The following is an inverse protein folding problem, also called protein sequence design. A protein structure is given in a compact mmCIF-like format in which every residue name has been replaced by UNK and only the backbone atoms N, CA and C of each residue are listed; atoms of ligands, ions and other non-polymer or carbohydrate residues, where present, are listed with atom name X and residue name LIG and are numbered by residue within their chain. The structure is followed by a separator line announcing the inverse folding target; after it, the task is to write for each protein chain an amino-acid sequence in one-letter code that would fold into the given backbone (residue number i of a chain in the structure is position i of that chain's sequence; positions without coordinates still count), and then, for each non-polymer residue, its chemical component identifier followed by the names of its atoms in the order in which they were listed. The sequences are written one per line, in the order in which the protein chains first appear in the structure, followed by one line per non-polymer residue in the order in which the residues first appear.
data_IF_587468535726
#
_entry.id   IF_587468535726
#
_cell.length_a   1.000
_cell.length_b   1.000
_cell.length_c   1.000
_cell.angle_alpha   90.00
_cell.angle_beta   90.00
_cell.angle_gamma   90.00
#
_symmetry.space_group_name_H-M   'P 1'
#
loop_
_entity.id
_entity.type
_entity.pdbx_description
1 polymer ?
#
# COMPACT_ATOMS: atom_id res chain seq x y z
N UNK A 1 45.94 -19.76 27.88
CA UNK A 1 45.20 -19.76 26.31
C UNK A 1 44.03 -18.38 27.61
N UNK A 2 43.98 -17.37 26.98
CA UNK A 2 43.13 -16.44 27.58
C UNK A 2 41.85 -16.80 27.42
N UNK A 3 40.87 -16.61 28.33
CA UNK A 3 38.91 -17.21 28.27
C UNK A 3 38.50 -16.17 28.60
N UNK A 4 37.47 -16.59 28.54
CA UNK A 4 36.17 -15.70 29.37
C UNK A 4 36.63 -13.91 29.75
N UNK A 5 36.41 -13.53 30.76
CA UNK A 5 36.49 -12.18 30.70
C UNK A 5 37.85 -11.58 30.39
N UNK A 6 38.95 -12.34 30.78
CA UNK A 6 39.94 -11.64 30.33
C UNK A 6 40.81 -12.01 28.61
N UNK A 7 39.61 -12.59 28.09
CA UNK A 7 39.95 -12.04 26.48
C UNK A 7 39.31 -11.24 26.24
N UNK A 8 37.92 -11.28 26.69
CA UNK A 8 37.38 -9.67 26.43
C UNK A 8 37.93 -8.48 27.01
N UNK A 9 38.46 -8.25 27.76
CA UNK A 9 39.25 -7.07 28.20
C UNK A 9 40.20 -7.04 27.33
N UNK A 10 40.93 -7.93 26.56
CA UNK A 10 41.73 -8.05 25.59
C UNK A 10 41.76 -7.41 24.39
N UNK A 11 40.48 -8.20 24.04
CA UNK A 11 39.84 -7.56 23.30
C UNK A 11 39.48 -5.90 22.79
N UNK A 12 38.55 -5.82 24.24
CA UNK A 12 38.64 -4.29 24.33
C UNK A 12 39.94 -3.16 24.44
N UNK A 13 41.00 -3.47 24.90
CA UNK A 13 41.99 -2.84 24.66
C UNK A 13 42.68 -2.70 23.76
N UNK A 14 42.49 -3.77 22.13
CA UNK A 14 42.44 -3.79 20.73
C UNK A 14 41.55 -3.21 20.37
N UNK A 15 40.65 -3.34 20.10
CA UNK A 15 39.28 -3.26 19.34
C UNK A 15 38.55 -1.89 19.50
N UNK A 16 38.63 -1.50 20.94
CA UNK A 16 37.76 -0.68 21.60
C UNK A 16 37.83 0.52 21.19
N UNK A 17 38.45 1.61 20.92
CA UNK A 17 39.03 2.69 20.25
C UNK A 17 38.78 2.33 18.95
N UNK A 18 38.40 1.73 17.74
CA UNK A 18 38.19 1.39 16.73
C UNK A 18 36.40 1.26 16.80
N UNK A 19 36.05 0.33 17.51
CA UNK A 19 34.55 0.41 17.81
C UNK A 19 33.91 1.39 17.90
N UNK A 20 34.30 2.22 19.00
CA UNK A 20 34.02 3.63 19.10
C UNK A 20 34.14 4.12 18.18
N UNK A 21 35.54 4.41 17.63
CA UNK A 21 35.19 5.75 16.16
C UNK A 21 34.09 5.29 15.17
N UNK A 22 34.08 3.76 14.82
CA UNK A 22 32.79 2.93 14.01
C UNK A 22 31.10 3.77 14.21
N UNK A 23 31.14 3.64 15.80
CA UNK A 23 29.72 4.21 16.49
C UNK A 23 29.62 5.42 16.21
N UNK A 24 30.43 6.38 16.24
CA UNK A 24 30.49 7.94 16.31
C UNK A 24 30.39 8.14 14.63
N UNK A 25 31.20 7.79 13.89
CA UNK A 25 30.81 7.43 12.75
C UNK A 25 29.51 7.14 11.92
N UNK A 26 28.93 6.43 12.29
CA UNK A 26 27.53 5.62 12.16
C UNK A 26 26.56 6.71 12.60
N UNK A 27 26.54 7.47 13.92
CA UNK A 27 25.70 8.27 14.28
C UNK A 27 25.62 9.32 13.38
N UNK A 28 26.73 9.99 13.38
CA UNK A 28 26.88 11.02 12.50
C UNK A 28 26.53 11.06 11.24
N UNK A 29 26.53 9.90 10.35
CA UNK A 29 25.53 9.98 9.41
C UNK A 29 24.28 9.65 9.43
N UNK A 30 23.79 9.10 10.83
CA UNK A 30 22.33 8.51 10.82
C UNK A 30 21.70 9.49 11.21
N UNK A 31 22.02 10.95 12.02
CA UNK A 31 21.38 11.78 12.38
C UNK A 31 20.87 12.67 11.59
N UNK A 32 21.44 12.98 10.01
CA UNK A 32 21.15 13.56 9.02
C UNK A 32 20.06 12.52 7.57
N UNK A 33 20.02 11.59 7.84
CA UNK A 33 19.60 10.73 7.25
C UNK A 33 18.22 10.89 6.91
N UNK A 34 17.63 10.76 5.92
CA UNK A 34 16.55 10.74 5.10
C UNK A 34 16.16 9.56 3.98
N UNK A 35 16.93 8.83 3.96
CA UNK A 35 16.58 7.52 3.59
C UNK A 35 16.30 6.00 4.37
N UNK A 36 15.12 6.36 4.81
CA UNK A 36 14.13 5.40 5.44
C UNK A 36 14.93 3.81 4.91
N UNK A 37 14.87 3.43 3.58
CA UNK A 37 15.45 2.21 2.90
C UNK A 37 16.79 1.91 3.39
N UNK A 38 17.51 3.18 3.16
CA UNK A 38 18.94 2.70 3.12
C UNK A 38 19.15 1.98 5.13
N UNK A 39 18.39 2.67 5.64
CA UNK A 39 18.35 2.80 7.24
C UNK A 39 17.80 1.71 7.66
N UNK A 40 16.94 0.95 7.10
CA UNK A 40 16.30 -0.44 6.73
C UNK A 40 17.09 -1.26 6.81
N UNK A 41 18.17 -1.39 5.42
CA UNK A 41 19.22 -2.15 5.10
C UNK A 41 20.22 -2.07 5.91
N UNK A 42 20.97 -1.51 6.22
CA UNK A 42 21.70 -1.48 7.66
C UNK A 42 20.74 -2.11 8.90
N UNK A 43 19.93 -1.56 9.56
CA UNK A 43 18.99 -3.07 10.13
C UNK A 43 19.39 -4.27 10.11
N UNK A 44 18.61 -4.43 9.05
CA UNK A 44 18.73 -6.33 8.38
C UNK A 44 20.34 -6.76 8.44
N UNK A 45 21.04 -6.00 8.03
CA UNK A 45 22.61 -6.43 8.02
C UNK A 45 23.12 -6.91 9.16
N UNK A 46 22.65 -5.89 10.40
CA UNK A 46 23.10 -5.68 11.22
C UNK A 46 22.80 -7.13 12.17
N UNK A 47 21.28 -7.58 11.90
CA UNK A 47 21.00 -8.53 12.65
C UNK A 47 21.35 -9.32 12.11
N UNK A 48 21.98 -10.16 10.82
CA UNK A 48 22.52 -10.81 9.61
C UNK A 48 24.06 -11.05 10.69
N UNK A 49 24.28 -9.62 10.58
CA UNK A 49 26.35 -10.40 11.44
C UNK A 49 25.70 -10.59 12.98
N UNK A 50 24.55 -10.09 13.33
CA UNK A 50 24.79 -10.70 15.04
C UNK A 50 24.27 -12.26 15.41
N UNK A 51 23.34 -12.63 14.17
CA UNK A 51 23.03 -13.94 13.92
C UNK A 51 24.43 -14.57 14.09
N UNK A 52 25.22 -14.34 12.75
CA UNK A 52 26.61 -14.87 12.41
C UNK A 52 27.64 -15.52 13.11
N UNK A 53 27.72 -14.02 14.25
CA UNK A 53 28.53 -13.65 15.34
C UNK A 53 28.14 -14.82 16.84
N UNK A 54 26.84 -14.98 16.93
CA UNK A 54 26.59 -15.68 17.89
C UNK A 54 26.54 -17.47 17.34
N UNK A 55 25.80 -17.58 16.14
CA UNK A 55 26.76 -18.90 15.68
C UNK A 55 28.18 -19.37 15.61
N UNK A 56 29.04 -18.63 15.56
CA UNK A 56 30.75 -18.61 16.03
C UNK A 56 30.96 -18.27 17.58
N UNK A 57 30.03 -18.21 18.15
CA UNK A 57 30.49 -18.13 19.81
C UNK A 57 31.39 -16.82 19.84
N UNK A 58 30.84 -15.88 19.19
CA UNK A 58 31.94 -14.06 19.03
C UNK A 58 30.86 -13.35 20.13
N UNK A 59 30.94 -13.31 21.50
CA UNK A 59 30.03 -12.68 22.17
C UNK A 59 30.87 -11.26 22.38
N UNK A 60 31.80 -11.05 22.19
CA UNK A 60 33.02 -9.68 22.16
C UNK A 60 32.38 -8.48 21.57
N UNK A 61 31.20 -9.01 20.43
CA UNK A 61 30.38 -7.86 19.77
C UNK A 61 28.90 -7.53 20.12
N UNK A 62 28.31 -7.94 20.61
CA UNK A 62 26.98 -8.07 21.28
C UNK A 62 27.01 -6.91 21.40
N UNK A 63 27.22 -5.90 22.94
CA UNK A 63 27.20 -4.54 22.59
C UNK A 63 27.29 -3.84 21.49
N UNK A 64 28.33 -4.28 20.70
CA UNK A 64 28.52 -2.94 19.35
C UNK A 64 27.40 -3.25 18.42
N UNK A 65 26.86 -4.53 18.28
CA UNK A 65 25.75 -4.57 17.31
C UNK A 65 24.72 -4.22 18.05
N UNK A 66 24.37 -3.75 19.24
CA UNK A 66 23.43 -3.46 19.86
C UNK A 66 23.03 -1.64 19.43
N UNK A 67 24.66 -0.96 19.95
CA UNK A 67 24.63 0.03 19.73
C UNK A 67 24.60 0.71 18.07
N UNK A 68 24.63 0.18 17.22
CA UNK A 68 24.41 0.61 16.10
C UNK A 68 22.83 0.34 15.82
N UNK A 69 22.29 -0.76 16.73
CA UNK A 69 20.47 -0.48 16.28
C UNK A 69 20.07 0.13 16.89
N UNK A 70 20.56 0.74 18.31
CA UNK A 70 19.94 1.90 18.91
C UNK A 70 20.27 3.11 18.23
N UNK A 71 20.98 3.57 18.10
CA UNK A 71 21.88 4.35 16.77
C UNK A 71 20.27 4.88 15.83
N UNK A 72 20.36 3.64 14.96
CA UNK A 72 19.41 3.78 13.73
C UNK A 72 18.06 3.88 14.05
N UNK A 73 17.24 2.95 14.77
CA UNK A 73 16.18 2.35 15.32
C UNK A 73 15.15 4.23 15.32
N UNK A 74 15.75 4.60 16.36
CA UNK A 74 15.08 5.84 16.40
C UNK A 74 15.12 6.59 15.22
N UNK A 75 16.04 7.07 14.66
CA UNK A 75 16.12 7.65 13.21
C UNK A 75 15.00 7.18 12.10
N UNK A 76 15.18 5.73 12.09
CA UNK A 76 14.11 4.99 11.21
C UNK A 76 12.73 5.49 11.66
N UNK A 77 12.46 5.65 12.80
CA UNK A 77 10.86 5.63 13.04
C UNK A 77 10.70 6.52 12.91
N UNK A 78 11.54 7.80 12.86
CA UNK A 78 11.09 9.15 13.21
C UNK A 78 11.14 10.07 11.55
N UNK A 79 11.91 9.33 10.50
CA UNK A 79 11.82 9.46 8.99
C UNK A 79 10.62 8.87 8.51
N UNK A 80 10.47 7.49 9.39
CA UNK A 80 8.94 6.92 8.38
C UNK A 80 7.60 7.47 8.98
N UNK A 81 7.68 8.12 10.11
CA UNK A 81 6.55 9.15 10.86
C UNK A 81 6.39 10.01 10.12
N UNK A 82 7.49 11.11 9.84
CA UNK A 82 7.72 12.12 8.53
C UNK A 82 7.29 11.73 7.23
N UNK A 83 7.44 11.07 6.89
CA UNK A 83 6.64 10.50 5.18
C UNK A 83 4.99 10.39 5.57
N UNK A 84 4.62 9.86 6.79
CA UNK A 84 3.13 9.41 7.21
C UNK A 84 2.85 10.64 7.44
N UNK A 85 2.89 11.72 7.81
CA UNK A 85 2.78 12.68 7.85
C UNK A 85 2.41 13.63 7.29
N UNK A 86 3.36 13.64 5.94
CA UNK A 86 3.43 14.30 5.23
C UNK A 86 2.48 14.21 3.77
N UNK A 87 1.94 12.71 4.07
CA UNK A 87 0.71 12.53 3.17
C UNK A 87 -0.69 12.57 4.00
N UNK A 88 -0.14 13.19 5.14
CA UNK A 88 -2.06 13.24 5.64
C UNK A 88 -1.68 14.71 5.92
N UNK A 89 -0.92 15.89 5.94
CA UNK A 89 -0.61 17.05 5.50
C UNK A 89 -0.90 17.49 4.09
N UNK A 90 -1.00 16.66 2.82
CA UNK A 90 -1.11 17.10 1.64
C UNK A 90 -2.49 17.56 1.50
N UNK A 91 -2.44 18.57 0.89
CA UNK A 91 -3.56 19.45 0.99
C UNK A 91 -4.05 19.12 -1.09
N UNK A 92 -4.82 18.29 -1.25
CA UNK A 92 -5.84 17.69 -2.53
C UNK A 92 -5.52 18.60 -3.54
N UNK A 93 -5.81 20.07 -3.09
CA UNK A 93 -6.08 21.21 -4.12
C UNK A 93 -5.48 21.83 -4.22
N UNK A 94 -3.88 21.37 -4.35
CA UNK A 94 -2.55 22.14 -4.74
C UNK A 94 -2.34 20.88 -5.76
N UNK A 95 -2.56 20.01 -6.30
CA UNK A 95 -2.04 19.39 -7.29
C UNK A 95 -2.93 19.21 -8.60
N UNK A 96 -2.29 18.98 -9.73
CA UNK A 96 -2.86 18.96 -11.09
C UNK A 96 -4.30 18.23 -10.87
N UNK A 97 -5.24 18.11 -11.48
CA UNK A 97 -6.87 17.98 -11.98
C UNK A 97 -6.09 16.81 -13.09
N UNK A 98 -5.50 15.67 -12.98
CA UNK A 98 -5.11 14.56 -13.89
C UNK A 98 -5.93 13.17 -13.24
N UNK A 99 -6.70 12.07 -14.32
CA UNK A 99 -7.22 10.63 -14.10
C UNK A 99 -5.99 9.81 -13.86
N UNK A 100 -4.74 10.01 -14.45
CA UNK A 100 -3.98 8.87 -13.88
C UNK A 100 -3.71 8.55 -12.75
N UNK A 101 -2.56 7.99 -12.88
CA UNK A 101 -2.15 7.30 -11.37
C UNK A 101 -1.58 8.46 -11.21
N UNK A 102 -1.42 8.99 -9.44
CA UNK A 102 -1.00 10.26 -9.23
C UNK A 102 0.69 9.47 -8.29
N UNK A 103 1.59 10.41 -8.49
CA UNK A 103 2.66 9.91 -8.37
C UNK A 103 3.40 9.62 -6.70
N UNK A 104 2.09 10.24 -6.07
CA UNK A 104 2.52 9.77 -4.51
C UNK A 104 2.29 7.93 -4.09
N UNK A 105 1.48 8.10 -4.76
CA UNK A 105 0.49 6.26 -5.34
C UNK A 105 1.59 5.77 -5.62
N UNK A 106 2.41 5.79 -6.79
CA UNK A 106 3.40 5.11 -6.99
C UNK A 106 4.48 4.76 -6.30
N UNK A 107 5.19 6.34 -5.64
CA UNK A 107 6.15 6.39 -4.43
C UNK A 107 6.19 5.69 -3.34
N UNK A 108 4.27 5.58 -3.02
CA UNK A 108 3.91 4.85 -1.62
C UNK A 108 4.38 3.01 -2.04
N UNK A 109 3.72 2.76 -3.07
CA UNK A 109 3.76 1.27 -3.69
C UNK A 109 5.23 0.77 -3.45
N UNK A 110 5.76 1.39 -4.64
CA UNK A 110 7.50 0.96 -4.65
C UNK A 110 8.07 1.06 -3.42
N UNK A 111 7.80 2.15 -2.28
CA UNK A 111 7.90 2.38 -1.23
C UNK A 111 7.76 1.53 0.31
N UNK A 112 6.88 0.45 -0.20
CA UNK A 112 5.88 -0.56 1.04
C UNK A 112 6.74 -2.07 0.33
N UNK A 113 6.40 -1.78 -1.13
CA UNK A 113 7.14 -3.27 -1.63
C UNK A 113 8.71 -3.78 -1.21
N UNK A 114 9.70 -2.28 -1.27
CA UNK A 114 10.91 -2.36 -0.90
C UNK A 114 11.00 -2.60 0.49
N UNK A 115 10.13 -2.10 1.45
CA UNK A 115 10.10 -2.37 3.15
C UNK A 115 9.86 -3.66 3.45
N UNK A 116 8.95 -4.30 2.63
CA UNK A 116 8.53 -6.01 2.56
C UNK A 116 9.48 -6.99 2.20
N UNK A 117 9.95 -7.05 1.26
CA UNK A 117 10.80 -7.22 1.07
C UNK A 117 12.53 -7.48 1.33
N UNK A 118 12.37 -6.04 1.97
CA UNK A 118 13.91 -6.29 2.57
C UNK A 118 13.38 -6.90 4.05
N UNK A 119 12.05 -7.13 4.72
CA UNK A 119 11.54 -7.82 6.34
C UNK A 119 11.50 -8.84 6.03
N UNK A 120 11.57 -9.47 4.79
CA UNK A 120 11.00 -10.94 4.77
C UNK A 120 12.29 -11.80 5.95
N UNK A 121 13.24 -11.39 6.06
CA UNK A 121 14.26 -12.57 6.88
C UNK A 121 13.72 -12.22 8.28
N UNK A 122 13.85 -11.11 8.46
CA UNK A 122 13.63 -10.48 10.01
C UNK A 122 12.65 -9.48 10.11
N UNK A 123 11.18 -10.01 10.03
CA UNK A 123 9.99 -9.65 10.32
C UNK A 123 10.47 -8.88 12.09
N UNK A 124 9.13 -7.58 11.98
CA UNK A 124 9.45 -6.24 12.93
C UNK A 124 8.21 -6.23 13.14
N UNK A 125 7.08 -5.94 14.08
CA UNK A 125 5.94 -5.40 14.60
C UNK A 125 5.95 -3.69 14.24
N UNK A 126 6.45 -3.28 14.84
CA UNK A 126 7.14 -1.54 14.57
C UNK A 126 6.75 -1.41 13.21
N UNK A 127 7.91 -2.07 12.56
CA UNK A 127 7.75 -1.89 10.94
C UNK A 127 6.19 -2.21 10.06
N UNK A 128 5.92 -3.50 10.37
CA UNK A 128 4.21 -3.38 10.05
C UNK A 128 3.54 -2.71 10.61
N UNK A 129 2.92 -2.13 11.79
CA UNK A 129 2.72 -1.07 12.68
C UNK A 129 2.63 0.53 11.62
N UNK A 130 3.92 0.73 11.34
CA UNK A 130 4.27 1.61 10.26
C UNK A 130 3.78 1.68 8.90
N UNK A 131 4.23 0.88 8.41
CA UNK A 131 3.49 0.19 6.85
C UNK A 131 1.98 0.33 7.10
N UNK A 132 1.02 -0.06 7.67
CA UNK A 132 -0.02 -0.06 7.88
C UNK A 132 -0.60 1.70 8.49
N UNK A 133 -0.04 2.49 9.14
CA UNK A 133 -0.32 3.48 9.06
C UNK A 133 -0.39 4.16 7.87
N UNK A 134 0.31 3.91 6.99
CA UNK A 134 1.31 4.53 5.51
C UNK A 134 0.00 4.29 5.03
N UNK A 135 0.07 3.08 4.75
CA UNK A 135 -1.43 2.44 4.20
C UNK A 135 -2.82 3.26 4.03
N UNK A 136 -2.80 3.38 5.23
CA UNK A 136 -4.01 4.63 6.22
C UNK A 136 -4.39 5.78 5.39
N UNK A 137 -2.73 6.80 5.17
CA UNK A 137 -3.08 7.73 4.85
C UNK A 137 -3.18 7.98 3.47
N UNK A 138 -2.11 7.34 2.48
CA UNK A 138 -2.41 7.39 1.06
C UNK A 138 -3.93 6.97 0.50
N UNK A 139 -4.25 5.90 1.33
CA UNK A 139 -6.13 5.52 0.62
C UNK A 139 -6.79 6.66 1.39
N UNK A 140 -6.85 7.55 2.58
CA UNK A 140 -7.50 8.45 2.84
C UNK A 140 -7.09 9.78 1.57
N UNK A 141 -5.96 9.95 1.10
CA UNK A 141 -5.53 10.65 0.27
C UNK A 141 -5.78 10.70 -0.88
N UNK A 142 -5.84 9.12 -1.60
CA UNK A 142 -6.24 8.85 -2.44
C UNK A 142 -7.84 8.91 -2.79
N UNK A 143 -8.66 9.02 -1.65
CA UNK A 143 -9.86 9.24 -1.70
C UNK A 143 -10.54 10.87 -1.97
N UNK A 144 -9.56 11.81 -0.81
CA UNK A 144 -9.15 13.24 -0.76
C UNK A 144 -8.97 13.50 -2.72
N UNK A 145 -7.83 13.49 -3.13
CA UNK A 145 -8.06 13.80 -4.19
C UNK A 145 -8.90 12.63 -5.47
N UNK A 146 -9.66 12.24 -5.42
CA UNK A 146 -10.67 11.73 -5.93
C UNK A 146 -12.22 12.58 -6.07
N UNK A 147 -12.62 13.61 -4.89
CA UNK A 147 -13.12 14.15 -4.67
C UNK A 147 -12.86 15.58 -5.40
N UNK A 148 -11.78 16.02 -5.60
CA UNK A 148 -11.94 17.25 -6.31
C UNK A 148 -12.37 17.00 -7.74
N UNK A 149 -12.50 15.52 -8.67
CA UNK A 149 -13.16 15.62 -9.77
C UNK A 149 -14.56 15.84 -9.75
N UNK A 150 -15.57 16.68 -10.54
CA UNK A 150 -16.82 17.23 -10.54
C UNK A 150 -17.69 16.36 -10.25
N UNK A 151 -17.27 15.27 -11.45
CA UNK A 151 -18.17 14.28 -12.54
C UNK A 151 -17.78 12.91 -11.34
N UNK A 152 -18.27 11.85 -10.51
CA UNK A 152 -18.62 10.59 -10.39
C UNK A 152 -18.06 9.68 -11.55
N UNK A 153 -18.00 9.97 -12.49
CA UNK A 153 -17.19 9.28 -13.42
C UNK A 153 -15.98 9.20 -13.21
N UNK A 154 -15.09 10.37 -13.51
CA UNK A 154 -13.32 10.58 -13.49
C UNK A 154 -13.40 10.38 -11.71
N UNK A 155 -13.95 10.61 -10.91
CA UNK A 155 -13.60 10.45 -9.77
C UNK A 155 -13.32 8.56 -9.47
N UNK A 156 -14.27 7.67 -10.27
CA UNK A 156 -14.09 6.55 -10.08
C UNK A 156 -12.77 6.30 -11.02
N UNK A 157 -12.52 6.34 -12.49
CA UNK A 157 -11.64 6.76 -13.01
C UNK A 157 -10.34 6.22 -12.30
N UNK A 158 -10.04 7.83 -11.68
CA UNK A 158 -9.43 8.41 -11.33
C UNK A 158 -8.58 7.14 -9.78
N UNK A 159 -9.82 6.58 -8.80
CA UNK A 159 -9.35 5.60 -7.78
C UNK A 159 -8.61 4.47 -8.97
N UNK A 160 -9.97 3.86 -9.60
CA UNK A 160 -9.26 2.29 -10.55
C UNK A 160 -7.73 2.54 -11.08
N UNK A 161 -7.45 3.40 -11.56
CA UNK A 161 -6.29 3.74 -11.98
C UNK A 161 -4.43 3.87 -10.90
N UNK A 162 -5.51 4.43 -9.84
CA UNK A 162 -4.59 4.41 -8.61
C UNK A 162 -3.85 3.52 -7.67
N UNK A 163 -5.81 2.33 -7.83
CA UNK A 163 -5.37 1.11 -7.27
C UNK A 163 -4.79 0.28 -8.38
N UNK A 164 -5.22 0.22 -9.67
CA UNK A 164 -4.37 -0.46 -10.26
C UNK A 164 -3.09 -0.72 -10.46
N UNK A 165 -2.39 0.72 -10.35
CA UNK A 165 -1.01 1.09 -10.04
C UNK A 165 -0.73 0.39 -9.03
N UNK A 166 -0.97 0.47 -7.62
CA UNK A 166 -0.53 -0.51 -6.45
C UNK A 166 -0.27 -1.58 -6.20
N UNK A 167 -1.70 -2.01 -7.02
CA UNK A 167 -0.98 -3.85 -7.02
C UNK A 167 -0.37 -3.80 -8.50
N UNK A 168 -0.06 -3.39 -9.43
CA UNK A 168 0.68 -3.80 -10.33
C UNK A 168 2.06 -3.86 -9.44
N UNK A 169 2.55 -3.08 -8.95
CA UNK A 169 3.86 -2.45 -8.11
C UNK A 169 3.64 -3.76 -6.83
N UNK A 170 2.87 -4.02 -6.22
CA UNK A 170 2.72 -5.10 -4.84
C UNK A 170 2.50 -6.38 -5.45
N UNK A 171 1.99 -6.94 -6.16
CA UNK A 171 2.29 -8.33 -6.92
C UNK A 171 3.55 -8.57 -7.92
N UNK A 172 4.16 -7.61 -8.28
CA UNK A 172 5.39 -7.95 -9.17
C UNK A 172 6.76 -8.21 -8.27
N UNK A 173 6.56 -7.54 -6.92
CA UNK A 173 7.81 -7.71 -5.68
C UNK A 173 7.48 -8.98 -4.35
N UNK A 174 5.91 -8.80 -4.56
CA UNK A 174 5.25 -9.69 -3.47
C UNK A 174 5.02 -10.89 -3.94
N UNK A 175 5.65 -12.32 -2.95
CA UNK A 175 4.97 -13.34 -3.48
C UNK A 175 3.41 -13.64 -2.48
N UNK A 176 2.68 -13.63 -3.28
CA UNK A 176 1.44 -13.85 -3.28
C UNK A 176 0.43 -13.14 -1.91
N UNK A 177 -0.54 -12.65 -1.96
CA UNK A 177 -1.39 -12.96 -0.58
C UNK A 177 -1.26 -11.42 0.67
N UNK A 178 -0.55 -10.57 0.47
CA UNK A 178 -0.30 -9.59 1.83
C UNK A 178 -1.85 -8.88 2.03
N UNK A 179 -2.04 -8.97 3.10
CA UNK A 179 -2.86 -8.30 3.38
C UNK A 179 -3.27 -6.71 2.84
N UNK A 180 -2.24 -5.89 2.61
CA UNK A 180 -2.58 -4.57 1.77
C UNK A 180 -2.60 -4.95 0.63
N UNK A 181 -2.16 -6.23 -0.35
CA UNK A 181 -2.73 -6.46 -1.90
C UNK A 181 -4.01 -6.37 -1.80
N UNK A 182 -4.41 -7.47 -0.81
CA UNK A 182 -6.24 -7.56 -0.79
C UNK A 182 -7.04 -6.62 -0.51
N UNK A 183 -6.80 -5.65 0.67
CA UNK A 183 -7.70 -4.53 0.47
C UNK A 183 -7.60 -3.21 -0.79
N UNK A 184 -6.46 -3.57 -1.20
CA UNK A 184 -6.55 -2.37 -2.27
C UNK A 184 -7.41 -3.33 -3.37
N UNK A 185 -6.99 -4.37 -3.93
CA UNK A 185 -7.90 -5.32 -4.49
C UNK A 185 -9.44 -5.31 -4.61
N UNK A 186 -9.95 -5.47 -2.94
CA UNK A 186 -11.36 -5.01 -2.92
C UNK A 186 -12.14 -3.84 -3.35
N UNK A 187 -10.45 -2.54 -2.91
CA UNK A 187 -11.18 -1.60 -3.61
C UNK A 187 -11.60 -1.71 -5.02
N UNK A 188 -10.33 -1.84 -5.79
CA UNK A 188 -10.55 -1.82 -7.20
C UNK A 188 -11.68 -2.34 -7.12
N UNK A 189 -12.15 -3.92 -6.95
CA UNK A 189 -13.00 -4.57 -7.87
C UNK A 189 -14.23 -3.81 -7.52
N UNK A 190 -14.45 -3.43 -6.11
CA UNK A 190 -16.06 -2.43 -5.87
C UNK A 190 -15.99 -1.40 -6.72
N UNK A 191 -14.73 -0.35 -7.15
CA UNK A 191 -14.81 1.04 -7.90
C UNK A 191 -14.94 0.69 -9.30
N UNK A 192 -14.57 -1.01 -9.68
CA UNK A 192 -14.64 -0.97 -11.11
C UNK A 192 -16.29 -1.27 -11.45
N UNK A 193 -16.78 -2.08 -10.28
CA UNK A 193 -18.05 -2.35 -10.71
C UNK A 193 -19.38 -1.10 -10.35
N UNK A 194 -18.42 -0.27 -10.02
CA UNK A 194 -19.41 1.12 -9.40
C UNK A 194 -19.65 2.10 -10.67
N UNK A 195 -18.27 2.29 -11.36
CA UNK A 195 -17.80 2.39 -12.51
C UNK A 195 -18.49 2.23 -14.01
N UNK A 196 -18.73 0.77 -14.28
CA UNK A 196 -19.71 -0.12 -14.63
C UNK A 196 -21.11 0.42 -14.79
N UNK A 197 -21.72 0.35 -13.82
CA UNK A 197 -23.35 0.94 -13.07
C UNK A 197 -23.65 2.50 -13.56
N UNK A 198 -22.19 3.16 -13.27
CA UNK A 198 -22.01 4.47 -13.16
C UNK A 198 -22.37 5.29 -15.38
N UNK A 199 -21.79 4.07 -15.98
CA UNK A 199 -21.33 4.42 -17.46
C UNK A 199 -22.86 3.50 -18.03
N UNK A 200 -23.12 2.40 -17.38
CA UNK A 200 -24.44 1.75 -18.07
C UNK A 200 -25.67 2.45 -17.74
N UNK A 201 -25.74 3.25 -16.50
CA UNK A 201 -27.06 3.33 -16.03
C UNK A 201 -27.95 4.65 -17.38
N UNK A 202 -27.04 5.21 -17.40
CA UNK A 202 -27.73 6.49 -18.22
C UNK A 202 -28.34 6.09 -19.84
N UNK A 203 -28.00 4.85 -20.11
CA UNK A 203 -28.29 4.08 -21.58
C UNK A 203 -29.48 2.80 -21.43
N UNK A 204 -29.07 2.00 -19.64
CA UNK A 204 -29.59 0.83 -19.70
C UNK A 204 -29.89 1.32 -18.81
N UNK A 205 -29.79 2.11 -17.17
CA UNK A 205 -30.78 1.46 -16.04
C UNK A 205 -31.99 1.42 -15.81
N UNK A 206 -32.98 1.18 -16.98
CA UNK A 206 -34.13 1.17 -17.24
C UNK A 206 -34.28 -0.37 -16.95
N UNK A 207 -33.83 -1.01 -18.16
CA UNK A 207 -33.67 -2.40 -18.57
C UNK A 207 -32.64 -3.12 -17.31
N UNK A 208 -31.87 -2.59 -16.43
CA UNK A 208 -30.66 -3.24 -15.34
C UNK A 208 -32.07 -3.12 -14.24
N UNK A 209 -32.85 -1.96 -14.22
CA UNK A 209 -33.89 -2.13 -13.18
C UNK A 209 -34.53 -3.22 -13.48
N UNK A 210 -35.48 -3.32 -14.47
CA UNK A 210 -36.50 -4.37 -14.82
C UNK A 210 -35.74 -5.45 -14.41
N UNK A 211 -34.86 -5.82 -15.22
CA UNK A 211 -34.12 -6.88 -14.43
C UNK A 211 -33.60 -7.58 -12.94
N UNK A 212 -33.17 -6.75 -12.31
CA UNK A 212 -33.52 -6.43 -10.54
C UNK A 212 -34.68 -6.68 -9.92
N UNK A 213 -35.74 -6.41 -10.77
CA UNK A 213 -37.19 -6.36 -10.40
C UNK A 213 -37.78 -7.53 -10.55
N UNK A 214 -37.23 -8.25 -11.94
CA UNK A 214 -38.31 -9.27 -12.22
C UNK A 214 -37.64 -10.87 -12.04
N UNK A 215 -35.66 -11.05 -11.42
CA UNK A 215 -34.97 -12.00 -11.54
C UNK A 215 -35.82 -12.50 -9.82
N UNK A 216 -36.04 -12.04 -8.69
CA UNK A 216 -36.70 -12.48 -7.68
C UNK A 216 -37.95 -13.32 -7.85
N UNK A 217 -38.81 -12.83 -9.25
CA UNK A 217 -39.83 -13.76 -9.27
C UNK A 217 -39.38 -14.62 -10.19
N UNK A 218 -38.72 -15.09 -11.05
CA UNK A 218 -38.23 -15.97 -11.99
C UNK A 218 -37.79 -16.74 -10.57
N UNK A 219 -36.83 -16.55 -9.82
CA UNK A 219 -36.45 -17.29 -8.90
C UNK A 219 -37.06 -18.11 -7.66
N UNK A 220 -38.43 -17.41 -7.90
CA UNK A 220 -39.58 -17.81 -6.90
C UNK A 220 -40.70 -19.06 -7.82
N UNK A 221 -40.27 -19.26 -9.53
CA UNK A 221 -41.27 -19.55 -9.80
C UNK A 221 -42.70 -18.56 -10.32
N UNK A 222 -42.40 -17.49 -9.84
CA UNK A 222 -43.89 -16.58 -10.15
C UNK A 222 -43.97 -15.51 -11.07
N UNK A 223 -44.48 -16.95 -12.23
CA UNK A 223 -44.94 -16.50 -13.41
C UNK A 223 -45.99 -15.58 -13.44
N UNK A 224 -46.80 -15.25 -12.95
CA UNK A 224 -47.77 -14.69 -12.96
C UNK A 224 -47.51 -13.14 -12.92
N UNK A 225 -46.67 -12.92 -11.86
CA UNK A 225 -46.03 -11.89 -11.65
C UNK A 225 -45.13 -11.12 -12.76
N UNK A 226 -44.40 -12.19 -13.70
CA UNK A 226 -43.53 -11.85 -14.64
C UNK A 226 -44.28 -11.59 -15.80
N UNK A 227 -45.15 -12.08 -16.13
CA UNK A 227 -46.67 -11.98 -17.37
C UNK A 227 -47.34 -10.33 -16.89
N UNK A 228 -47.35 -9.75 -15.71
CA UNK A 228 -47.34 -8.26 -15.15
C UNK A 228 -46.84 -7.31 -15.55
N UNK A 229 -45.37 -7.85 -15.81
CA UNK A 229 -44.56 -7.22 -16.38
C UNK A 229 -44.10 -6.73 -17.73
N UNK A 230 -45.20 -7.84 -18.67
CA UNK A 230 -44.28 -7.93 -20.12
C UNK A 230 -44.58 -6.16 -20.33
N UNK A 231 -45.76 -5.35 -20.31
CA UNK A 231 -45.84 -4.11 -20.82
C UNK A 231 -44.60 -2.92 -20.86
N UNK A 232 -43.96 -3.49 -19.57
CA UNK A 232 -42.73 -2.60 -19.03
C UNK A 232 -41.47 -3.02 -20.06
N UNK A 233 -41.70 -4.51 -20.26
CA UNK A 233 -40.49 -4.79 -20.87
C UNK A 233 -40.44 -4.44 -22.05
N UNK A 234 -41.41 -4.56 -22.67
CA UNK A 234 -41.94 -3.76 -24.44
C UNK A 234 -41.54 -2.42 -24.78
N UNK A 235 -42.10 -1.99 -23.90
CA UNK A 235 -41.32 0.24 -23.30
C UNK A 235 -40.25 -0.05 -23.44
N UNK A 236 -39.45 -0.69 -22.57
CA UNK A 236 -38.09 -0.55 -22.45
C UNK A 236 -37.52 -1.49 -23.55
N UNK A 237 -38.22 -2.02 -24.12
CA UNK A 237 -37.10 -2.65 -25.90
C UNK A 237 -37.03 -1.63 -26.64
N UNK A 238 -38.37 -1.13 -26.71
CA UNK A 238 -38.85 0.07 -28.13
C UNK A 238 -37.90 1.06 -27.66
N UNK A 239 -37.65 2.11 -26.45
CA UNK A 239 -36.67 2.82 -26.05
C UNK A 239 -35.50 2.32 -26.19
N UNK A 240 -35.02 1.66 -25.84
CA UNK A 240 -33.21 0.81 -25.92
C UNK A 240 -33.16 1.01 -28.21
N UNK A 241 -33.93 0.42 -28.71
CA UNK A 241 -33.92 0.39 -30.20
C UNK A 241 -34.35 1.23 -30.78
N UNK A 242 -34.68 2.28 -30.47
CA UNK A 242 -34.89 3.60 -31.15
C UNK A 242 -33.26 4.48 -30.70
N UNK A 243 -32.76 4.19 -29.79
CA UNK A 243 -31.83 5.03 -29.24
C UNK A 243 -30.23 4.54 -29.20
N UNK A 244 -29.68 3.15 -29.24
CA UNK A 244 -28.71 2.05 -28.68
C UNK A 244 -27.79 3.18 -29.42
N UNK A 245 -27.52 3.34 -30.73
CA UNK A 245 -27.05 3.56 -31.86
C UNK A 245 -26.15 5.17 -31.85
N UNK A 246 -27.30 5.81 -30.75
CA UNK A 246 -26.42 6.80 -30.49
C UNK A 246 -25.42 6.86 -29.27
N UNK A 247 -25.98 5.79 -28.87
CA UNK A 247 -25.11 6.15 -27.48
C UNK A 247 -23.66 5.30 -27.41
N UNK A 248 -23.86 4.72 -28.71
CA UNK A 248 -22.20 4.22 -28.86
C UNK A 248 -21.67 5.09 -29.47
N UNK A 249 -21.60 6.66 -30.08
CA UNK A 249 -21.17 7.71 -30.65
C UNK A 249 -20.65 8.63 -29.92
N UNK A 250 -21.29 8.76 -28.74
CA UNK A 250 -20.87 9.99 -27.20
C UNK A 250 -19.60 8.71 -26.08
#
# INVERSE_FOLDING_TARGET
MVRGAQAQDLFNQIMGKTMTLMIKNLDSNVMNCFDTIAMFLCIQLIYRYQLMCHKRCVPALDKYWDSLQNSIWPRFEYVFRLNIQSIRDCDPTKFNKEMGPHYITRRYAEFSAAIVGISEHFPNETVSRLLLELQNEVECFILRMSAIFPSRKDQLIYLINNYDLVLGVLMEHIRDNSKEAESFREQLTLRSAEYVDEILSPHFGGIIQFIKDCEPYLEKDQTDELKRQERRSLALVAAFSANWKNLLKN
#
